data_IF_137473523027
#
_entry.id   IF_137473523027
#
_cell.length_a   1.000
_cell.length_b   1.000
_cell.length_c   1.000
_cell.angle_alpha   90.00
_cell.angle_beta   90.00
_cell.angle_gamma   90.00
#
_symmetry.space_group_name_H-M   'P 1'
#
loop_
_entity.id
_entity.type
_entity.pdbx_description
1 polymer ?
#
# COMPACT_ATOMS: atom_id res chain seq x y z
N UNK A 1 -0.57 -30.70 5.35
CA UNK A 1 0.13 -29.12 6.33
C UNK A 1 0.32 -27.92 5.62
N UNK A 2 -0.50 -27.93 5.24
CA UNK A 2 -0.01 -26.47 3.88
C UNK A 2 0.19 -25.41 4.96
N UNK A 3 1.88 -25.48 5.22
CA UNK A 3 2.50 -24.38 5.44
C UNK A 3 2.01 -22.86 4.83
N UNK A 4 0.91 -22.05 4.96
CA UNK A 4 0.84 -20.78 4.50
C UNK A 4 1.94 -20.02 4.89
N UNK A 5 3.56 -19.88 3.96
CA UNK A 5 4.43 -18.64 4.06
C UNK A 5 3.38 -17.57 4.28
N UNK A 6 3.37 -17.47 5.94
CA UNK A 6 2.32 -16.04 6.17
C UNK A 6 3.47 -14.47 5.92
N UNK A 7 4.81 -15.15 5.60
CA UNK A 7 5.79 -14.40 5.45
C UNK A 7 5.33 -13.76 4.14
N UNK A 8 6.07 -14.49 2.91
CA UNK A 8 5.68 -14.43 1.73
C UNK A 8 4.33 -14.21 0.83
N UNK A 9 3.11 -14.47 1.49
CA UNK A 9 1.93 -14.80 1.16
C UNK A 9 0.65 -14.54 2.23
N UNK A 10 1.09 -13.57 2.97
CA UNK A 10 -0.49 -13.27 3.87
C UNK A 10 -1.78 -13.12 3.21
N UNK A 11 -2.82 -14.00 4.08
CA UNK A 11 -3.95 -14.02 3.27
C UNK A 11 -4.62 -12.75 3.17
N UNK A 12 -4.26 -11.76 3.76
CA UNK A 12 -4.67 -10.05 3.46
C UNK A 12 -3.99 -8.92 2.68
N UNK A 13 -2.90 -9.58 1.83
CA UNK A 13 -1.81 -8.87 1.08
C UNK A 13 -2.18 -9.44 -0.54
N UNK A 14 -3.48 -9.87 -0.72
CA UNK A 14 -3.75 -10.34 -2.26
C UNK A 14 -5.27 -9.35 -2.33
N UNK A 15 -5.24 -8.89 -3.36
CA UNK A 15 -6.38 -8.39 -4.35
C UNK A 15 -6.58 -9.21 -5.25
N UNK A 16 -7.04 -10.18 -5.46
CA UNK A 16 -7.38 -11.40 -6.74
C UNK A 16 -6.36 -11.96 -6.34
N UNK A 17 -5.27 -11.74 -7.95
CA UNK A 17 -4.39 -12.22 -8.24
C UNK A 17 -2.97 -11.68 -8.97
N UNK A 18 -2.95 -10.67 -8.14
CA UNK A 18 -1.63 -9.83 -7.51
C UNK A 18 -1.42 -9.56 -6.17
N UNK A 19 -0.18 -9.57 -6.24
CA UNK A 19 0.09 -9.33 -4.68
C UNK A 19 0.45 -7.65 -4.31
N UNK A 20 0.29 -7.31 -3.16
CA UNK A 20 0.22 -6.22 -3.33
C UNK A 20 1.18 -5.04 -3.03
N UNK A 21 2.38 -5.65 -2.80
CA UNK A 21 3.69 -5.84 -2.72
C UNK A 21 4.28 -5.49 -4.21
N UNK A 22 4.09 -6.08 -5.02
CA UNK A 22 4.27 -6.28 -6.68
C UNK A 22 3.56 -4.87 -7.15
N UNK A 23 2.12 -4.26 -6.82
CA UNK A 23 1.57 -3.62 -7.48
C UNK A 23 2.36 -2.89 -6.88
N UNK A 24 2.48 -2.16 -5.05
CA UNK A 24 3.33 -1.11 -4.83
C UNK A 24 4.43 -0.61 -5.42
N UNK A 25 5.37 -1.54 -6.17
CA UNK A 25 6.79 -1.31 -6.27
C UNK A 25 6.21 -0.83 -7.78
N UNK A 26 5.33 -1.29 -8.20
CA UNK A 26 5.59 -0.96 -10.09
C UNK A 26 4.99 0.21 -9.78
N UNK A 27 4.12 0.83 -9.12
CA UNK A 27 3.27 2.15 -9.23
C UNK A 27 4.42 2.97 -8.47
N UNK A 28 5.42 2.76 -7.55
CA UNK A 28 6.50 3.49 -6.96
C UNK A 28 7.58 3.92 -7.47
N UNK A 29 7.73 3.09 -8.45
CA UNK A 29 9.33 3.18 -9.26
C UNK A 29 9.45 4.34 -9.62
N UNK A 30 9.11 4.98 -9.71
CA UNK A 30 9.07 6.87 -11.31
C UNK A 30 9.14 7.35 -9.92
N UNK A 31 8.62 7.41 -8.51
CA UNK A 31 8.39 8.35 -7.57
C UNK A 31 9.92 8.68 -6.80
N UNK A 32 9.85 9.88 -6.55
CA UNK A 32 10.83 10.10 -5.81
C UNK A 32 10.70 8.91 -4.04
N UNK A 33 11.88 9.09 -3.68
CA UNK A 33 11.99 8.05 -2.40
C UNK A 33 10.89 8.56 -1.42
N UNK A 34 10.59 9.54 -0.64
CA UNK A 34 9.51 10.14 0.30
C UNK A 34 8.41 10.03 -0.43
N UNK A 35 8.17 10.51 -1.63
CA UNK A 35 6.51 10.27 -2.37
C UNK A 35 6.49 8.47 -2.81
N UNK A 36 7.54 7.63 -2.85
CA UNK A 36 7.12 6.61 -3.30
C UNK A 36 6.61 5.88 -2.06
N UNK A 37 7.86 6.16 -0.65
CA UNK A 37 6.81 5.75 0.38
C UNK A 37 5.64 6.34 1.14
N UNK A 38 5.20 7.19 0.56
CA UNK A 38 4.01 7.76 1.08
C UNK A 38 3.05 7.30 0.11
N UNK A 39 2.90 6.93 -1.11
CA UNK A 39 2.24 5.98 -1.86
C UNK A 39 1.81 4.55 -1.62
N UNK A 40 3.85 4.45 -1.89
CA UNK A 40 2.98 2.88 -1.59
C UNK A 40 2.37 2.22 0.20
N UNK A 41 2.38 3.36 1.14
CA UNK A 41 1.64 3.25 2.65
C UNK A 41 0.15 3.17 1.74
N UNK A 42 -0.15 4.22 1.28
CA UNK A 42 -1.47 4.76 1.10
C UNK A 42 -2.34 3.36 0.29
N UNK A 43 -1.40 2.76 -0.52
CA UNK A 43 -1.90 1.43 -1.49
C UNK A 43 -2.02 0.69 -0.39
N UNK A 44 -1.32 0.40 0.51
CA UNK A 44 -1.30 -1.02 1.32
C UNK A 44 -2.38 -1.11 2.67
N UNK A 45 -2.80 0.36 2.64
CA UNK A 45 -3.99 0.73 3.68
C UNK A 45 -5.25 0.80 2.68
N UNK A 46 -5.24 1.12 2.19
CA UNK A 46 -6.16 0.80 0.88
C UNK A 46 -6.57 -0.45 0.74
N UNK A 47 -5.45 -1.31 0.26
CA UNK A 47 -5.65 -2.73 0.18
C UNK A 47 -6.48 -3.65 1.27
N UNK A 48 -6.12 -3.01 2.75
CA UNK A 48 -6.42 -3.61 3.74
C UNK A 48 -7.39 -3.55 4.34
N UNK A 49 -7.88 -2.21 3.95
CA UNK A 49 -8.96 -1.73 4.83
C UNK A 49 -10.33 -2.56 4.82
N UNK A 50 -10.68 -3.34 3.76
CA UNK A 50 -11.67 -4.41 3.28
C UNK A 50 -12.07 -5.41 4.44
N UNK A 51 -10.33 -6.02 4.79
CA UNK A 51 -9.92 -7.46 5.34
C UNK A 51 -9.34 -6.85 6.89
N UNK A 52 -9.39 -5.77 7.35
CA UNK A 52 -8.66 -5.49 8.88
C UNK A 52 -9.49 -4.57 9.66
N UNK A 53 -8.83 -3.19 9.69
CA UNK A 53 -9.34 -2.20 10.35
C UNK A 53 -10.83 -1.08 9.52
N UNK A 54 -11.07 -1.64 8.37
CA UNK A 54 -12.03 -1.04 7.61
C UNK A 54 -11.56 0.80 7.89
N UNK A 55 -12.45 1.42 8.14
CA UNK A 55 -12.30 3.26 8.24
C UNK A 55 -11.26 3.73 8.86
N UNK A 56 -10.44 3.10 9.91
CA UNK A 56 -8.98 3.50 10.47
C UNK A 56 -7.98 3.12 9.64
N UNK A 57 -8.21 2.05 8.66
CA UNK A 57 -6.96 2.01 7.41
C UNK A 57 -6.85 3.59 5.81
N UNK A 58 -8.36 3.65 6.06
CA UNK A 58 -8.62 5.14 5.54
C UNK A 58 -8.24 6.63 5.67
N UNK A 59 -8.62 5.95 7.18
CA UNK A 59 -7.84 7.64 7.31
C UNK A 59 -6.39 7.18 7.62
N UNK A 60 -5.55 6.06 7.90
CA UNK A 60 -3.88 6.34 7.25
C UNK A 60 -4.01 6.29 5.55
N UNK A 61 -4.46 5.94 5.24
CA UNK A 61 -4.23 6.06 4.14
C UNK A 61 -4.15 7.37 3.31
N UNK A 62 -5.14 7.92 3.81
CA UNK A 62 -5.87 9.78 3.16
C UNK A 62 -4.34 10.34 3.86
N UNK A 63 -3.93 10.50 5.41
CA UNK A 63 -2.79 10.78 5.82
C UNK A 63 -1.65 10.56 5.14
N UNK A 64 -1.41 9.57 4.75
CA UNK A 64 -0.51 9.02 3.68
C UNK A 64 -0.16 9.52 2.12
N UNK A 65 -1.87 9.57 1.52
CA UNK A 65 -1.81 10.43 0.56
C UNK A 65 -1.50 11.75 0.79
N UNK A 66 -2.12 12.74 1.70
CA UNK A 66 -1.74 14.13 2.11
C UNK A 66 -0.23 14.59 2.12
N UNK A 67 0.52 13.32 2.37
CA UNK A 67 2.02 13.78 2.60
C UNK A 67 2.45 13.60 1.40
N UNK A 68 2.17 12.68 0.33
CA UNK A 68 3.01 12.55 -0.97
C UNK A 68 2.22 13.74 -1.63
N UNK A 69 0.52 14.54 -1.92
CA UNK A 69 0.37 15.64 -2.15
C UNK A 69 1.21 16.55 -1.63
N UNK A 70 1.46 17.12 -0.21
CA UNK A 70 2.40 18.22 -0.02
C UNK A 70 3.49 18.34 -0.29
N UNK A 71 4.13 17.02 -0.68
CA UNK A 71 5.42 17.04 -1.00
C UNK A 71 5.74 16.78 -2.64
N UNK A 72 4.57 17.16 -3.24
CA UNK A 72 4.48 16.95 -4.87
C UNK A 72 5.14 18.73 -5.50
N UNK A 73 6.16 18.08 -5.85
CA UNK A 73 6.37 19.46 -6.79
C UNK A 73 6.54 18.91 -8.21
N UNK A 74 5.88 19.96 -8.99
CA UNK A 74 6.17 19.56 -10.49
C UNK A 74 7.29 19.66 -10.88
N UNK A 75 7.34 18.38 -11.34
CA UNK A 75 8.81 18.10 -12.12
C UNK A 75 8.62 18.88 -13.45
#
# INVERSE_FOLDING_TARGET
MTNKDVVNQPPHYTYGNIEVIDFIEQVTKDYPAVMAFAIGNAIKYISRAQYKNGKEDLEKARWYLERAYENWSDK
#
